data_IF_835299539380
#
_entry.id   IF_835299539380
#
_cell.length_a   1.000
_cell.length_b   1.000
_cell.length_c   1.000
_cell.angle_alpha   90.00
_cell.angle_beta   90.00
_cell.angle_gamma   90.00
#
_symmetry.space_group_name_H-M   'P 1'
#
loop_
_entity.id
_entity.type
_entity.pdbx_description
1 polymer ?
#
# COMPACT_ATOMS: atom_id res chain seq x y z
N UNK A 1 -4.34 -6.83 15.25
CA UNK A 1 -3.53 -5.93 14.71
C UNK A 1 -3.25 -4.64 14.81
N UNK A 2 -2.23 -3.78 15.10
CA UNK A 2 -2.18 -2.70 15.52
C UNK A 2 -2.28 -1.65 14.54
N UNK A 3 -3.22 -0.51 14.03
CA UNK A 3 -3.35 0.49 13.00
C UNK A 3 -1.80 0.87 13.09
N UNK A 4 -1.42 0.76 11.64
CA UNK A 4 0.40 1.54 11.44
C UNK A 4 0.02 3.01 10.73
N UNK A 5 0.83 3.86 11.16
CA UNK A 5 0.96 5.09 10.62
C UNK A 5 1.21 4.96 8.68
N UNK A 6 1.80 4.11 8.59
CA UNK A 6 2.19 4.21 7.22
C UNK A 6 1.12 3.24 6.29
N UNK A 7 -0.04 2.83 6.94
CA UNK A 7 -1.39 2.06 6.19
C UNK A 7 -2.32 3.81 6.42
N UNK A 8 -2.27 4.47 7.03
CA UNK A 8 -3.16 5.39 7.47
C UNK A 8 -2.61 6.41 6.07
N UNK A 9 -1.22 6.92 6.28
CA UNK A 9 -0.47 7.46 5.26
C UNK A 9 -0.81 7.20 3.93
N UNK A 10 -0.73 6.10 3.68
CA UNK A 10 -0.87 5.72 2.19
C UNK A 10 -2.26 5.89 1.77
N UNK A 11 -3.48 5.19 2.73
CA UNK A 11 -4.77 5.66 2.35
C UNK A 11 -4.89 6.95 2.08
N UNK A 12 -4.97 7.68 2.94
CA UNK A 12 -4.99 9.16 3.48
C UNK A 12 -4.32 10.23 1.67
N UNK A 13 -2.95 9.84 1.11
CA UNK A 13 -2.10 10.40 0.17
C UNK A 13 -2.66 9.76 -1.33
N UNK A 14 -3.04 8.73 -0.97
CA UNK A 14 -2.98 8.19 -2.64
C UNK A 14 -4.08 8.90 -3.10
N UNK A 15 -3.61 9.00 -4.54
CA UNK A 15 -4.49 9.33 -5.42
C UNK A 15 -6.04 9.05 -6.05
N UNK A 16 -7.46 9.27 -5.70
CA UNK A 16 -8.76 8.85 -6.02
C UNK A 16 -9.14 9.46 -7.07
N UNK A 17 -9.86 8.92 -7.87
CA UNK A 17 -10.86 9.13 -9.44
C UNK A 17 -11.93 9.00 -9.43
N UNK A 18 -12.96 10.04 -9.57
CA UNK A 18 -14.48 9.76 -9.57
C UNK A 18 -15.05 8.64 -9.75
N UNK A 19 -13.91 8.24 -11.58
CA UNK A 19 -13.94 7.08 -12.51
C UNK A 19 -13.61 5.66 -12.08
N UNK A 20 -12.86 5.62 -10.73
CA UNK A 20 -12.44 4.87 -10.20
C UNK A 20 -13.58 3.61 -9.95
N UNK A 21 -13.61 2.44 -10.26
CA UNK A 21 -14.96 1.73 -10.08
C UNK A 21 -13.97 0.33 -9.43
N UNK A 22 -12.95 -0.29 -9.40
CA UNK A 22 -12.30 -1.15 -8.49
C UNK A 22 -11.09 -1.13 -8.12
N UNK A 23 -10.74 -1.39 -7.06
CA UNK A 23 -9.89 -0.88 -6.65
C UNK A 23 -9.19 -2.19 -5.33
N UNK A 24 -7.86 -2.53 -5.69
CA UNK A 24 -7.14 -3.58 -4.99
C UNK A 24 -6.59 -3.21 -3.87
N UNK A 25 -6.50 -3.94 -3.01
CA UNK A 25 -5.58 -3.30 -1.72
C UNK A 25 -4.70 -5.29 -1.40
N UNK A 26 -3.34 -5.05 -1.77
CA UNK A 26 -2.52 -6.08 -1.63
C UNK A 26 -2.00 -5.93 -0.06
N UNK A 27 -2.11 -7.09 0.34
CA UNK A 27 -1.45 -7.11 1.48
C UNK A 27 -2.49 -6.53 2.72
N UNK A 28 -4.22 -6.36 2.49
CA UNK A 28 -4.78 -6.03 3.13
C UNK A 28 -4.83 -5.76 5.18
N UNK A 29 -4.45 -6.95 5.51
CA UNK A 29 -4.13 -7.14 6.98
C UNK A 29 -5.38 -6.52 7.88
N UNK A 30 -5.57 -5.80 8.60
CA UNK A 30 -6.96 -5.47 8.90
C UNK A 30 -8.05 -4.82 8.51
N UNK A 31 -7.98 -4.55 7.09
CA UNK A 31 -9.09 -3.68 5.84
C UNK A 31 -8.74 -2.52 5.91
N UNK A 32 -7.86 -1.77 6.65
CA UNK A 32 -7.74 -0.13 6.95
C UNK A 32 -7.66 0.63 5.50
N UNK A 33 -6.56 0.05 4.67
CA UNK A 33 -6.29 0.84 3.88
C UNK A 33 -8.05 0.51 2.85
N UNK A 34 -8.18 -1.11 2.30
CA UNK A 34 -9.38 -0.83 1.76
C UNK A 34 -10.70 -0.15 2.33
N UNK A 35 -11.00 0.24 3.97
CA UNK A 35 -12.03 0.68 4.13
C UNK A 35 -11.68 2.34 3.96
N UNK A 36 -10.47 3.13 3.98
CA UNK A 36 -10.33 4.32 4.07
C UNK A 36 -10.52 4.54 2.22
N UNK A 37 -10.31 3.53 1.42
CA UNK A 37 -10.72 3.78 -0.03
C UNK A 37 -12.25 3.89 -0.29
N UNK A 38 -12.71 2.86 0.35
CA UNK A 38 -14.13 2.70 0.37
C UNK A 38 -14.89 4.05 0.62
N UNK A 39 -14.29 4.94 1.56
CA UNK A 39 -14.60 6.08 2.10
C UNK A 39 -14.66 6.85 1.45
N UNK A 40 -13.75 6.82 0.53
CA UNK A 40 -13.30 8.18 -0.37
C UNK A 40 -13.49 8.20 -1.87
N UNK A 41 -13.89 7.19 -2.41
CA UNK A 41 -14.58 6.79 -3.75
C UNK A 41 -15.97 5.73 -3.27
N UNK A 42 -17.21 6.58 -3.08
CA UNK A 42 -18.00 5.91 -3.08
C UNK A 42 -18.87 5.19 -4.30
N UNK A 43 -17.84 5.45 -5.20
CA UNK A 43 -18.77 4.60 -6.59
C UNK A 43 -18.04 3.25 -7.08
N UNK A 44 -16.84 3.00 -5.79
CA UNK A 44 -15.98 1.88 -6.37
C UNK A 44 -16.48 0.59 -5.50
N UNK A 45 -15.92 -0.40 -6.11
CA UNK A 45 -16.09 -1.77 -5.11
C UNK A 45 -14.58 -1.95 -4.95
N UNK A 46 -14.24 -2.19 -3.79
CA UNK A 46 -12.83 -2.45 -3.49
C UNK A 46 -12.79 -4.46 -2.95
N UNK A 47 -11.41 -4.59 -3.30
CA UNK A 47 -11.34 -6.00 -3.09
C UNK A 47 -9.66 -5.87 -2.05
N UNK A 48 -9.78 -6.50 -0.91
CA UNK A 48 -8.33 -6.65 -0.05
C UNK A 48 -8.04 -7.94 -0.33
N UNK A 49 -6.84 -8.20 -0.79
CA UNK A 49 -6.00 -10.07 -0.92
C UNK A 49 -5.00 -9.72 0.41
N UNK A 50 -5.19 -10.73 1.10
CA UNK A 50 -3.70 -10.84 2.11
C UNK A 50 -3.71 -12.81 1.96
N UNK A 51 -2.72 -13.17 2.20
CA UNK A 51 -2.22 -14.55 2.37
C UNK A 51 -2.37 -15.04 4.41
N UNK A 52 -2.72 -13.71 4.94
CA UNK A 52 -2.69 -14.01 6.54
C UNK A 52 -4.32 -13.64 6.73
N UNK A 53 -5.13 -14.48 8.05
CA UNK A 53 -6.17 -14.77 8.33
C UNK A 53 -6.71 -13.45 7.83
N UNK A 54 -7.91 -12.95 7.28
CA UNK A 54 -8.89 -12.08 7.13
C UNK A 54 -9.85 -12.03 7.52
N UNK A 55 -10.56 -12.61 8.77
CA UNK A 55 -11.33 -12.36 9.67
C UNK A 55 -11.66 -11.38 10.48
N UNK A 56 -10.30 -10.67 11.20
CA UNK A 56 -10.28 -9.56 11.34
C UNK A 56 -10.45 -8.02 10.32
N UNK A 57 -10.38 -8.22 8.88
CA UNK A 57 -10.74 -7.20 7.91
C UNK A 57 -12.40 -7.38 7.37
N UNK A 58 -12.63 -8.54 7.62
CA UNK A 58 -14.20 -8.69 7.48
C UNK A 58 -14.86 -8.52 8.56
N UNK A 59 -14.92 -8.13 9.79
CA UNK A 59 -15.16 -8.05 10.67
C UNK A 59 -14.72 -6.49 10.85
N UNK A 60 -13.98 -5.71 10.56
CA UNK A 60 -13.77 -4.46 10.35
C UNK A 60 -14.74 -3.87 9.29
N UNK A 61 -15.27 -4.78 8.07
CA UNK A 61 -15.86 -4.03 6.76
C UNK A 61 -17.11 -4.18 7.25
N UNK A 62 -17.65 -5.17 7.96
CA UNK A 62 -19.32 -5.47 8.38
C UNK A 62 -19.93 -4.27 9.36
N UNK A 63 -18.35 -4.03 10.11
CA UNK A 63 -18.80 -3.09 11.20
C UNK A 63 -18.84 -1.65 10.72
N UNK A 64 -18.65 -1.43 8.99
CA UNK A 64 -18.61 -0.16 8.99
C UNK A 64 -19.79 0.58 7.81
N UNK A 65 -20.20 1.45 7.46
CA UNK A 65 -20.91 1.96 6.41
C UNK A 65 -20.73 1.36 5.17
N UNK A 66 -19.23 0.84 4.71
CA UNK A 66 -19.27 0.94 3.33
C UNK A 66 -18.67 -1.02 3.09
N UNK A 67 -19.29 -2.13 4.47
CA UNK A 67 -19.17 -3.23 3.89
C UNK A 67 -19.82 -4.16 2.82
N UNK A 68 -20.65 -3.69 2.33
CA UNK A 68 -21.55 -3.81 1.42
C UNK A 68 -20.74 -3.61 0.19
N UNK A 69 -19.48 -2.91 0.21
CA UNK A 69 -18.49 -2.86 -1.13
C UNK A 69 -17.59 -2.83 -0.81
N UNK A 70 -16.80 -3.89 0.26
CA UNK A 70 -15.68 -4.41 0.56
C UNK A 70 -15.72 -6.14 0.58
N UNK A 71 -14.83 -5.99 0.29
CA UNK A 71 -14.39 -7.71 -0.08
C UNK A 71 -13.80 -7.66 0.38
N UNK A 72 -13.01 -9.53 0.98
CA UNK A 72 -11.56 -9.52 1.59
C UNK A 72 -11.67 -11.40 0.54
N UNK A 73 -10.35 -11.68 0.03
CA UNK A 73 -10.38 -12.88 -0.52
C UNK A 73 -8.58 -13.68 0.29
N UNK A 74 -8.65 -14.77 0.74
CA UNK A 74 -7.59 -15.13 1.53
C UNK A 74 -7.27 -16.04 0.61
N UNK A 75 -5.63 -15.37 0.01
CA UNK A 75 -5.11 -15.94 -1.39
C UNK A 75 -3.35 -15.32 -1.08
N UNK A 76 -2.78 -16.15 -1.74
CA UNK A 76 -1.58 -15.47 -2.43
C UNK A 76 -1.86 -14.24 -3.31
N UNK A 77 -1.60 -13.18 -3.53
CA UNK A 77 -1.32 -12.30 -4.86
C UNK A 77 -1.26 -13.28 -6.24
N UNK A 78 -0.21 -13.88 -6.11
CA UNK A 78 0.30 -14.60 -6.78
C UNK A 78 -0.67 -15.24 -7.93
N UNK A 79 -1.67 -16.19 -7.08
CA UNK A 79 -2.31 -16.78 -7.13
C UNK A 79 -4.17 -16.05 -7.23
N UNK A 80 -4.37 -14.75 -7.03
CA UNK A 80 -5.37 -14.12 -7.43
C UNK A 80 -5.85 -13.99 -8.79
N UNK A 81 -7.11 -14.98 -9.22
CA UNK A 81 -7.25 -14.86 -10.36
C UNK A 81 -8.81 -13.96 -10.45
N UNK A 82 -9.19 -12.39 -10.16
CA UNK A 82 -10.60 -12.01 -10.53
C UNK A 82 -10.95 -11.92 -11.92
N UNK A 83 -12.53 -12.00 -11.67
CA UNK A 83 -12.94 -11.42 -13.28
C UNK A 83 -12.46 -9.75 -13.56
N UNK A 84 -11.47 -9.36 -15.02
CA UNK A 84 -11.30 -8.50 -15.09
C UNK A 84 -10.08 -6.86 -14.18
N UNK A 85 -9.82 -6.27 -14.54
CA UNK A 85 -8.68 -5.51 -14.37
C UNK A 85 -8.90 -4.61 -13.35
N UNK A 86 -8.31 -3.58 -12.19
CA UNK A 86 -8.45 -2.85 -11.06
C UNK A 86 -7.83 -1.07 -11.85
N UNK A 87 -8.57 -0.54 -11.59
CA UNK A 87 -8.07 0.80 -11.94
C UNK A 87 -7.28 1.74 -10.98
N UNK A 88 -7.17 1.06 -9.70
CA UNK A 88 -6.35 1.52 -8.71
C UNK A 88 -6.12 0.20 -7.74
N UNK A 89 -4.64 0.09 -7.14
CA UNK A 89 -4.14 -0.94 -6.72
C UNK A 89 -3.38 0.25 -5.62
N UNK A 90 -3.02 -0.58 -4.32
CA UNK A 90 -2.85 0.03 -2.99
C UNK A 90 -1.59 -1.61 -2.62
N UNK A 91 -0.99 -1.27 -2.31
CA UNK A 91 0.08 -1.49 -0.91
C UNK A 91 0.57 -0.83 -0.14
N UNK A 92 0.61 -1.68 1.18
CA UNK A 92 1.38 -1.53 2.13
C UNK A 92 2.28 -2.51 2.58
N UNK A 93 3.07 -3.34 1.45
CA UNK A 93 3.36 -4.57 2.10
C UNK A 93 4.68 -4.51 3.26
N UNK A 94 4.40 -5.84 3.91
CA UNK A 94 5.49 -6.24 5.33
C UNK A 94 7.13 -5.80 4.81
N UNK A 95 7.47 -4.71 5.54
CA UNK A 95 8.68 -4.70 5.16
C UNK A 95 10.04 -5.52 6.49
N UNK A 96 10.54 -6.48 5.57
CA UNK A 96 11.52 -7.17 6.66
C UNK A 96 13.33 -6.55 5.63
N UNK A 97 13.81 -5.85 6.66
CA UNK A 97 14.76 -5.37 5.88
C UNK A 97 15.73 -6.71 6.36
N UNK A 98 16.77 -7.11 5.00
CA UNK A 98 17.34 -7.85 5.62
C UNK A 98 18.58 -7.88 6.08
N UNK A 99 18.40 -7.82 7.38
CA UNK A 99 19.54 -8.10 8.57
C UNK A 99 19.94 -9.12 8.51
N UNK A 100 20.80 -9.68 7.80
CA UNK A 100 22.15 -10.96 7.61
C UNK A 100 22.76 -10.29 9.47
N UNK A 101 22.54 -11.34 9.84
CA UNK A 101 22.95 -11.41 11.17
C UNK A 101 21.89 -11.41 12.37
N UNK A 102 21.22 -12.28 12.76
CA UNK A 102 21.05 -12.12 14.25
C UNK A 102 21.11 -14.43 14.19
N UNK A 103 22.47 -13.93 15.19
CA UNK A 103 23.07 -15.52 14.73
C UNK A 103 22.04 -15.84 16.81
N UNK A 104 20.92 -16.37 16.38
CA UNK A 104 20.86 -17.16 17.91
C UNK A 104 19.06 -17.93 16.84
N UNK A 105 19.78 -18.79 16.81
CA UNK A 105 18.86 -20.22 15.95
C UNK A 105 17.88 -20.79 16.74
N UNK A 106 17.76 -20.15 17.94
CA UNK A 106 16.72 -20.99 19.11
C UNK A 106 15.37 -20.74 19.46
N UNK A 107 14.73 -19.53 18.37
CA UNK A 107 13.47 -18.95 18.47
C UNK A 107 12.83 -19.11 16.91
N UNK A 108 12.78 -19.92 16.03
CA UNK A 108 12.70 -19.87 14.64
C UNK A 108 11.00 -20.91 14.54
N UNK A 109 10.43 -20.70 15.26
CA UNK A 109 8.67 -21.37 15.66
C UNK A 109 7.82 -20.23 15.82
N UNK A 110 7.54 -19.54 14.71
CA UNK A 110 6.51 -19.26 14.65
C UNK A 110 6.51 -17.89 14.00
N UNK A 111 7.11 -17.06 13.17
CA UNK A 111 7.09 -16.12 12.15
C UNK A 111 7.69 -16.38 10.53
N UNK A 112 6.93 -17.40 9.76
CA UNK A 112 7.10 -17.38 8.41
C UNK A 112 5.94 -16.84 7.65
N UNK A 113 6.16 -15.28 8.42
CA UNK A 113 5.28 -14.50 7.17
C UNK A 113 5.67 -14.66 6.06
N UNK A 114 4.77 -14.77 5.03
CA UNK A 114 5.30 -15.40 3.99
C UNK A 114 5.54 -13.94 2.87
N UNK A 115 6.77 -13.69 2.56
CA UNK A 115 7.43 -12.47 2.15
C UNK A 115 6.41 -12.18 0.94
N UNK A 116 5.98 -11.17 0.47
CA UNK A 116 5.80 -10.98 -0.84
C UNK A 116 6.98 -10.37 -1.52
N UNK A 117 7.95 -10.92 -2.26
CA UNK A 117 9.09 -10.05 -3.47
C UNK A 117 8.96 -9.20 -3.56
N UNK A 118 9.40 -8.30 -4.32
CA UNK A 118 9.11 -7.14 -4.59
C UNK A 118 8.97 -6.97 -6.10
N UNK A 119 9.60 -8.89 -6.69
CA UNK A 119 9.61 -8.64 -8.13
C UNK A 119 8.23 -9.41 -8.25
N UNK A 120 7.68 -9.95 -7.46
CA UNK A 120 6.13 -10.63 -7.05
C UNK A 120 4.98 -9.77 -6.92
N UNK A 121 5.33 -8.66 -6.25
CA UNK A 121 4.32 -7.77 -5.61
C UNK A 121 4.39 -6.84 -7.34
N UNK A 122 5.35 -6.18 -8.25
CA UNK A 122 5.17 -5.76 -9.27
C UNK A 122 4.82 -7.08 -10.15
N UNK A 123 5.14 -7.87 -10.43
CA UNK A 123 4.29 -9.25 -11.22
C UNK A 123 2.48 -8.55 -11.36
N UNK A 124 2.65 -9.14 -10.04
CA UNK A 124 0.53 -9.52 -9.52
C UNK A 124 0.44 -7.88 -10.26
N UNK A 125 0.89 -6.81 -9.70
CA UNK A 125 0.27 -5.12 -9.86
C UNK A 125 0.09 -5.22 -11.67
N UNK A 126 1.03 -5.78 -12.62
CA UNK A 126 0.63 -5.59 -13.68
C UNK A 126 0.34 -6.46 -14.54
N UNK A 127 -0.21 -7.62 -13.57
CA UNK A 127 -1.07 -7.99 -14.55
C UNK A 127 -2.57 -8.03 -13.88
N UNK A 128 -2.70 -7.31 -12.93
CA UNK A 128 -4.24 -6.90 -12.41
C UNK A 128 -4.65 -5.39 -12.40
N UNK A 129 -3.28 -4.51 -12.87
CA UNK A 129 -3.61 -3.29 -13.17
C UNK A 129 -4.00 -3.12 -14.56
N UNK A 130 -5.02 -2.17 -14.81
CA UNK A 130 -5.64 -1.34 -15.56
C UNK A 130 -4.67 -0.61 -16.36
N UNK A 131 -4.81 -0.65 -18.55
CA UNK A 131 -3.78 0.25 -18.66
C UNK A 131 -4.30 1.60 -18.54
N UNK A 132 -4.26 2.15 -18.23
CA UNK A 132 -5.26 3.39 -17.26
C UNK A 132 -5.15 3.39 -15.85
N UNK A 133 -4.77 2.70 -14.92
CA UNK A 133 -4.61 2.33 -13.80
C UNK A 133 -3.32 2.78 -12.84
N UNK A 134 -3.45 3.04 -11.74
CA UNK A 134 -2.83 3.30 -10.64
C UNK A 134 -1.79 2.95 -9.61
N UNK A 135 -0.97 2.62 -9.58
CA UNK A 135 -0.28 1.17 -8.50
C UNK A 135 0.16 2.36 -7.25
N UNK A 136 -0.33 2.56 -5.95
CA UNK A 136 0.12 2.95 -5.16
C UNK A 136 0.99 2.24 -3.60
N UNK A 137 2.29 2.83 -3.56
CA UNK A 137 3.02 1.58 -2.21
C UNK A 137 3.15 2.95 -1.36
N UNK A 138 3.43 2.23 -0.20
CA UNK A 138 4.09 3.05 0.88
C UNK A 138 5.60 1.89 0.75
N UNK A 139 6.81 2.46 1.47
CA UNK A 139 7.60 1.46 1.31
C UNK A 139 8.99 2.47 2.58
N UNK A 140 9.66 1.77 3.26
CA UNK A 140 10.83 1.90 3.52
C UNK A 140 11.91 2.90 2.68
N UNK A 141 12.16 4.00 3.35
CA UNK A 141 13.20 5.08 1.82
C UNK A 141 14.05 4.55 1.63
N UNK A 142 15.34 3.55 2.04
CA UNK A 142 15.91 2.56 1.72
C UNK A 142 15.57 1.72 0.79
N UNK A 143 14.58 1.21 0.60
CA UNK A 143 14.28 0.28 -0.27
C UNK A 143 13.20 0.92 -1.59
N UNK A 144 13.09 2.07 -1.71
CA UNK A 144 12.24 2.81 -2.71
C UNK A 144 13.00 2.47 -4.30
N UNK A 145 14.43 2.88 -4.00
CA UNK A 145 14.94 3.20 -5.10
C UNK A 145 15.31 1.77 -6.18
N UNK A 146 15.73 0.77 -4.71
CA UNK A 146 15.38 -0.69 -5.42
C UNK A 146 14.18 -1.11 -6.07
N UNK A 147 13.26 -0.72 -5.28
CA UNK A 147 11.64 -1.27 -5.77
C UNK A 147 11.59 -0.66 -6.85
N UNK A 148 11.41 0.93 -7.32
CA UNK A 148 11.61 1.62 -8.72
C UNK A 148 12.57 1.14 -9.36
N UNK A 149 14.12 0.20 -9.17
CA UNK A 149 14.88 0.12 -10.68
C UNK A 149 13.91 -1.67 -11.13
N UNK A 150 13.26 -2.73 -10.02
CA UNK A 150 12.52 -3.32 -10.42
C UNK A 150 11.61 -3.03 -11.17
N UNK A 151 10.77 -2.38 -11.38
CA UNK A 151 9.46 -1.67 -11.79
C UNK A 151 9.71 -0.89 -13.44
N UNK A 152 11.10 -0.41 -13.27
CA UNK A 152 11.55 0.60 -14.43
C UNK A 152 11.03 0.19 -16.17
N UNK A 153 10.89 -1.11 -16.52
CA UNK A 153 10.52 -1.88 -17.76
C UNK A 153 9.60 -1.63 -17.80
N UNK A 154 8.15 -1.80 -16.66
CA UNK A 154 6.44 -1.74 -17.10
C UNK A 154 6.01 -0.83 -16.50
N UNK A 155 6.74 -0.19 -15.03
CA UNK A 155 6.03 0.63 -14.48
C UNK A 155 6.76 1.95 -14.42
N UNK A 156 6.36 2.97 -14.12
CA UNK A 156 7.14 4.15 -13.90
C UNK A 156 6.70 4.91 -12.71
N UNK A 157 7.22 5.39 -12.06
CA UNK A 157 6.68 6.44 -11.07
C UNK A 157 6.09 7.79 -11.60
N UNK A 158 4.85 8.22 -11.27
CA UNK A 158 4.64 9.29 -11.67
C UNK A 158 4.10 10.36 -9.94
N UNK A 159 4.51 9.80 -8.95
CA UNK A 159 4.36 10.93 -8.12
C UNK A 159 5.13 9.98 -6.74
N UNK A 160 5.87 11.41 -6.17
CA UNK A 160 6.81 10.37 -5.03
C UNK A 160 6.79 11.88 -4.28
N UNK A 161 6.27 11.10 -2.85
CA UNK A 161 6.67 11.72 -1.65
C UNK A 161 7.58 11.27 -0.81
N UNK A 162 8.76 12.36 0.06
CA UNK A 162 9.53 11.40 1.10
C UNK A 162 8.92 12.50 2.45
N UNK A 163 8.53 10.98 3.13
CA UNK A 163 7.99 11.49 4.24
C UNK A 163 9.05 11.33 5.37
N UNK A 164 9.26 12.83 6.20
CA UNK A 164 9.93 12.32 7.46
C UNK A 164 9.32 12.82 8.76
N UNK A 165 9.77 12.50 9.57
CA UNK A 165 8.94 12.75 11.19
C UNK A 165 9.16 13.56 11.70
N UNK A 166 11.08 14.70 11.24
CA UNK A 166 10.48 16.11 11.81
C UNK A 166 11.39 16.37 10.16
N UNK A 167 11.80 18.10 10.44
CA UNK A 167 12.18 18.53 8.83
C UNK A 167 13.39 18.28 9.05
N UNK A 168 14.40 18.04 10.38
CA UNK A 168 15.85 17.80 10.50
C UNK A 168 16.10 15.94 10.49
N UNK A 169 15.07 15.59 10.14
CA UNK A 169 15.68 13.86 10.08
C UNK A 169 15.62 13.52 8.56
N UNK A 170 16.01 12.62 7.77
CA UNK A 170 15.96 11.72 6.38
C UNK A 170 14.80 11.54 6.83
N UNK A 171 14.55 11.15 5.19
CA UNK A 171 13.13 10.27 5.16
C UNK A 171 13.39 9.11 5.37
N UNK A 172 12.24 8.62 5.90
CA UNK A 172 11.91 7.80 6.90
C UNK A 172 11.64 6.22 6.10
N UNK A 173 10.10 6.93 5.21
CA UNK A 173 9.28 6.36 4.44
C UNK A 173 9.52 7.40 3.10
N UNK A 174 8.77 6.58 1.51
CA UNK A 174 8.39 7.01 0.50
C UNK A 174 6.77 6.51 -0.19
N UNK A 175 6.24 7.31 -0.13
CA UNK A 175 5.16 6.84 -0.84
C UNK A 175 5.47 7.25 -2.57
N UNK A 176 4.72 6.35 -3.03
CA UNK A 176 5.18 6.47 -4.60
C UNK A 176 3.54 5.55 -5.48
N UNK A 177 3.56 6.62 -6.24
CA UNK A 177 2.43 6.34 -6.89
C UNK A 177 2.87 6.19 -8.76
N UNK A 178 2.95 4.94 -9.24
CA UNK A 178 3.60 4.24 -10.46
C UNK A 178 2.16 3.94 -11.73
N UNK A 179 2.58 4.33 -13.04
CA UNK A 179 1.82 3.88 -14.14
C UNK A 179 2.44 3.17 -15.22
N UNK A 180 1.65 2.15 -16.13
CA UNK A 180 2.17 1.87 -16.88
C UNK A 180 3.17 2.52 -17.84
N UNK A 181 4.28 1.92 -18.13
CA UNK A 181 5.30 2.72 -18.84
C UNK A 181 4.87 3.07 -20.08
N UNK A 182 3.88 2.91 -20.75
CA UNK A 182 2.81 3.58 -22.38
C UNK A 182 2.61 4.46 -21.70
N UNK A 183 1.93 4.90 -20.34
CA UNK A 183 1.20 6.12 -19.98
C UNK A 183 1.65 7.17 -19.11
N UNK A 184 3.50 6.93 -19.05
CA UNK A 184 3.50 7.67 -17.59
C UNK A 184 3.71 9.26 -17.90
N UNK A 185 3.38 10.21 -17.88
CA UNK A 185 3.94 12.08 -17.37
C UNK A 185 5.01 11.73 -17.11
N UNK A 186 5.65 13.04 -16.65
CA UNK A 186 6.92 13.40 -15.84
C UNK A 186 6.65 13.38 -14.50
N UNK A 187 7.68 12.68 -13.18
CA UNK A 187 7.37 12.49 -11.89
C UNK A 187 6.68 13.77 -11.38
N UNK A 188 6.35 13.93 -10.08
CA UNK A 188 6.06 14.89 -9.26
C UNK A 188 6.59 14.32 -8.05
N UNK A 189 7.50 15.60 -7.50
CA UNK A 189 8.30 14.89 -6.83
C UNK A 189 8.15 15.37 -5.53
N UNK A 190 6.97 15.48 -4.34
CA UNK A 190 7.15 16.06 -2.67
C UNK A 190 7.79 15.68 -1.86
N UNK A 191 7.55 16.39 -0.61
CA UNK A 191 8.37 15.89 0.96
C UNK A 191 7.21 16.37 1.66
N UNK A 192 6.69 15.13 2.43
CA UNK A 192 5.64 15.56 3.54
C UNK A 192 6.56 15.31 5.03
N UNK A 193 6.53 16.36 5.57
CA UNK A 193 6.62 16.74 7.07
C UNK A 193 5.81 15.89 8.12
N UNK A 194 5.53 14.75 8.72
CA UNK A 194 4.44 14.27 9.53
C UNK A 194 4.44 15.07 11.52
N UNK A 195 5.53 15.78 11.61
CA UNK A 195 5.88 16.24 13.02
C UNK A 195 6.71 17.57 12.45
N UNK A 196 6.65 18.49 13.81
CA UNK A 196 7.38 19.85 13.86
C UNK A 196 8.54 19.78 14.84
N UNK A 197 8.82 18.31 15.69
CA UNK A 197 9.39 17.71 17.10
C UNK A 197 8.63 18.45 18.25
N UNK A 198 7.37 19.08 18.21
CA UNK A 198 6.66 19.49 19.44
C UNK A 198 5.58 18.62 19.28
N UNK A 199 5.34 17.89 20.73
CA UNK A 199 4.22 16.69 20.77
C UNK A 199 3.10 16.74 20.02
N UNK A 200 2.28 18.17 20.12
CA UNK A 200 1.04 18.73 20.08
C UNK A 200 0.48 18.51 18.53
N UNK A 201 1.21 18.84 17.51
CA UNK A 201 0.77 18.75 16.01
C UNK A 201 0.41 17.47 15.54
N UNK A 202 0.60 16.28 16.17
CA UNK A 202 0.44 15.12 15.46
C UNK A 202 -1.38 14.74 14.86
N UNK A 203 -1.96 15.61 15.82
CA UNK A 203 -3.41 14.94 15.03
C UNK A 203 -3.87 16.16 14.54
N UNK A 204 -3.58 17.18 13.97
CA UNK A 204 -4.23 17.94 12.96
C UNK A 204 -3.93 17.58 11.98
N UNK A 205 -3.45 16.44 11.34
CA UNK A 205 -3.03 15.92 9.76
C UNK A 205 -4.35 15.12 9.92
N UNK A 206 -5.11 14.25 10.84
CA UNK A 206 -5.54 13.13 10.87
C UNK A 206 -7.45 13.65 10.77
N UNK A 207 -7.34 14.93 10.55
CA UNK A 207 -8.76 15.17 10.18
C UNK A 207 -9.02 15.00 8.70
N UNK A 208 -9.53 14.18 8.36
CA UNK A 208 -10.17 14.01 7.04
C UNK A 208 -11.84 13.59 7.64
#
# INVERSE_FOLDING_TARGET
>A
MKVGTDGVLLGAWVSVRPSDRRILDIGSGTGLIALMMAQRVPGARITGVDVEDISQARENADASPWGGRVAFVQCPVQEFAPQGKFDLVVSNPPFFVDSLTCPDAGRTTARHAVRLPFGDLRDAVVRLLSDEGRFAVVLPADEAARFIGICRDVLLPVRRTDVRTTPRHAAKRVLLEFVHTSSAPAPDRTELVIGTGVHEQYLSLIHI
#
